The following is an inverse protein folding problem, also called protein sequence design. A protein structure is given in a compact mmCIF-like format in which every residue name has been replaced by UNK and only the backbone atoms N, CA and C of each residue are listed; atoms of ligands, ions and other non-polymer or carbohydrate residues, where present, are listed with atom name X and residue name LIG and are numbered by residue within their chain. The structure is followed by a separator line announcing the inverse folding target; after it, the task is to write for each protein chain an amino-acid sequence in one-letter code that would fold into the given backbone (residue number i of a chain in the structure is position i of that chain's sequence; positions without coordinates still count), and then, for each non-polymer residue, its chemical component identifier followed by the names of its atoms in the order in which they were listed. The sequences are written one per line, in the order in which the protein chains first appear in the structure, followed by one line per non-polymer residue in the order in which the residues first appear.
data_IF_108638612212
#
_entry.id   IF_108638612212
#
_cell.length_a   1.000
_cell.length_b   1.000
_cell.length_c   1.000
_cell.angle_alpha   90.00
_cell.angle_beta   90.00
_cell.angle_gamma   90.00
#
_symmetry.space_group_name_H-M   'P 1'
#
loop_
_entity.id
_entity.type
_entity.pdbx_description
1 polymer ?
#
# COMPACT_ATOMS: atom_id res chain seq x y z
N UNK A 1 5.34 5.59 -37.83
CA UNK A 1 6.06 3.84 -36.71
C UNK A 1 5.16 3.18 -35.94
N UNK A 2 4.95 2.38 -36.10
CA UNK A 2 3.75 1.79 -34.78
C UNK A 2 4.47 1.17 -34.09
N UNK A 3 4.28 2.27 -32.76
CA UNK A 3 4.49 1.85 -31.22
C UNK A 3 4.39 0.95 -30.85
N UNK A 4 5.28 -0.53 -30.88
CA UNK A 4 4.98 -1.39 -29.93
C UNK A 4 5.11 -1.47 -28.48
N UNK A 5 3.62 -1.16 -27.76
CA UNK A 5 3.53 -0.69 -26.79
C UNK A 5 2.74 -1.91 -26.19
N UNK A 6 3.72 -2.59 -25.40
CA UNK A 6 3.00 -3.91 -24.28
C UNK A 6 2.57 -3.40 -22.98
N UNK A 7 1.57 -3.79 -22.76
CA UNK A 7 0.87 -3.65 -21.22
C UNK A 7 1.49 -4.15 -20.54
N UNK A 8 2.18 -3.77 -19.04
CA UNK A 8 3.14 -4.26 -18.24
C UNK A 8 2.01 -4.37 -17.23
N UNK A 9 0.63 -3.66 -17.04
CA UNK A 9 -0.16 -3.85 -16.01
C UNK A 9 -0.24 -5.45 -15.32
N UNK A 10 -0.67 -5.66 -13.97
CA UNK A 10 -1.43 -6.79 -13.64
C UNK A 10 -2.89 -6.73 -12.76
N UNK A 11 -3.77 -7.60 -12.44
CA UNK A 11 -4.62 -7.55 -11.85
C UNK A 11 -4.40 -7.77 -10.51
N UNK A 12 -5.29 -6.52 -9.57
CA UNK A 12 -5.01 -6.48 -8.38
C UNK A 12 -4.95 -7.36 -7.71
N UNK A 13 -5.61 -8.60 -8.01
CA UNK A 13 -5.75 -9.91 -7.08
C UNK A 13 -4.18 -10.64 -7.25
N UNK A 14 -3.69 -10.32 -8.66
CA UNK A 14 -2.47 -10.98 -8.64
C UNK A 14 -1.60 -10.14 -8.14
N UNK A 15 -1.37 -8.90 -7.91
CA UNK A 15 -0.49 -8.37 -7.18
C UNK A 15 -1.18 -8.57 -5.39
N UNK A 16 -2.35 -8.68 -4.77
CA UNK A 16 -2.07 -8.86 -3.39
C UNK A 16 -2.01 -10.38 -3.45
N UNK A 17 -1.95 -11.34 -4.01
CA UNK A 17 -0.82 -12.46 -4.25
C UNK A 17 0.64 -12.38 -4.29
N UNK A 18 0.75 -12.04 -4.91
CA UNK A 18 2.27 -11.69 -4.80
C UNK A 18 3.07 -10.65 -3.72
N UNK A 19 2.64 -9.99 -3.19
CA UNK A 19 2.63 -9.32 -2.26
C UNK A 19 2.65 -10.20 -0.74
N UNK A 20 1.36 -10.96 -0.59
CA UNK A 20 1.16 -11.72 0.49
C UNK A 20 2.77 -13.23 0.37
N UNK A 21 2.97 -13.01 -0.48
CA UNK A 21 4.14 -14.01 -0.79
C UNK A 21 5.56 -14.10 -0.50
N UNK A 22 5.57 -12.07 -0.93
CA UNK A 22 7.00 -11.49 -0.90
C UNK A 22 6.66 -11.15 0.93
N UNK A 23 5.62 -10.58 1.53
CA UNK A 23 5.73 -9.99 2.74
C UNK A 23 5.53 -11.11 3.99
N UNK A 24 4.80 -12.54 3.79
CA UNK A 24 5.25 -13.60 4.94
C UNK A 24 6.41 -13.84 5.43
N UNK A 25 7.50 -13.95 4.13
CA UNK A 25 8.56 -14.44 5.15
C UNK A 25 9.71 -13.83 5.52
N UNK A 26 9.08 -12.00 5.03
CA UNK A 26 9.93 -11.03 5.49
C UNK A 26 9.71 -10.86 6.73
N UNK A 27 8.02 -10.54 7.18
CA UNK A 27 7.67 -10.71 8.59
C UNK A 27 8.22 -11.66 9.44
N UNK A 28 7.84 -13.10 9.36
CA UNK A 28 8.53 -14.03 9.70
C UNK A 28 10.09 -14.03 10.52
N UNK A 29 10.68 -13.31 9.10
CA UNK A 29 12.45 -13.54 9.25
C UNK A 29 12.72 -12.02 10.49
N UNK A 30 11.65 -11.25 10.75
CA UNK A 30 11.92 -10.02 11.46
C UNK A 30 11.32 -10.52 12.74
N UNK A 31 10.36 -11.32 12.74
CA UNK A 31 10.24 -11.57 14.43
C UNK A 31 11.24 -12.77 14.65
N UNK A 32 11.67 -13.75 13.96
CA UNK A 32 12.92 -14.46 14.30
C UNK A 32 13.74 -13.55 14.82
N UNK A 33 14.50 -12.69 14.43
CA UNK A 33 15.47 -11.78 14.64
C UNK A 33 15.14 -10.92 16.04
N UNK A 34 13.64 -10.53 15.73
CA UNK A 34 13.35 -10.06 17.21
C UNK A 34 13.59 -10.89 18.37
N UNK A 35 13.13 -11.88 18.25
CA UNK A 35 13.16 -12.86 19.18
C UNK A 35 14.18 -13.57 19.30
N UNK A 36 15.17 -13.76 18.48
CA UNK A 36 16.55 -14.56 19.29
C UNK A 36 17.63 -13.08 19.54
N UNK A 37 17.33 -11.99 19.74
CA UNK A 37 17.67 -10.59 19.97
C UNK A 37 17.57 -10.09 21.35
N UNK A 38 16.30 -10.37 21.27
CA UNK A 38 15.40 -10.06 22.69
C UNK A 38 14.77 -10.54 23.58
N UNK A 39 14.83 -12.14 23.28
CA UNK A 39 13.87 -13.27 23.77
C UNK A 39 12.64 -12.95 23.45
N UNK A 40 11.34 -13.45 24.14
CA UNK A 40 10.03 -13.17 24.31
C UNK A 40 9.31 -12.12 25.59
N UNK A 41 10.41 -11.74 25.76
CA UNK A 41 9.79 -10.34 27.04
C UNK A 41 9.64 -9.19 26.31
N UNK A 42 8.26 -9.25 25.81
CA UNK A 42 7.66 -7.88 25.39
C UNK A 42 6.73 -7.89 24.52
N UNK A 43 6.63 -9.47 23.94
CA UNK A 43 5.74 -10.02 22.83
C UNK A 43 4.45 -9.42 23.11
N UNK A 44 3.95 -8.72 24.23
CA UNK A 44 2.54 -7.93 24.32
C UNK A 44 2.37 -6.90 23.57
N UNK A 45 1.50 -6.34 23.07
CA UNK A 45 1.02 -5.21 22.25
C UNK A 45 1.01 -3.99 23.51
N UNK A 46 1.77 -3.10 23.02
CA UNK A 46 1.42 -1.69 23.83
C UNK A 46 0.24 -0.97 23.85
N UNK A 47 -0.01 -1.04 22.68
CA UNK A 47 -1.99 -0.28 21.55
C UNK A 47 -2.74 -1.54 21.74
N UNK A 48 -4.05 -1.12 21.97
CA UNK A 48 -5.07 -1.45 21.84
C UNK A 48 -5.13 -1.75 20.76
N UNK A 49 -6.12 -2.77 20.19
CA UNK A 49 -6.27 -3.32 18.87
C UNK A 49 -7.04 -2.42 17.61
N UNK A 50 -7.87 -1.94 18.83
CA UNK A 50 -9.10 -0.73 18.41
C UNK A 50 -8.29 0.52 17.86
N UNK A 51 -7.16 1.08 18.32
CA UNK A 51 -6.71 1.70 18.34
C UNK A 51 -5.20 1.93 17.38
N UNK A 52 -4.98 0.45 17.05
CA UNK A 52 -3.98 0.10 15.91
C UNK A 52 -4.92 -0.07 14.89
N UNK A 53 -6.47 -1.01 14.85
CA UNK A 53 -7.55 -0.26 13.81
C UNK A 53 -7.12 0.94 13.13
N UNK A 54 -7.79 1.99 13.89
CA UNK A 54 -7.73 3.53 13.68
C UNK A 54 -6.65 4.06 13.31
N UNK A 55 -5.59 3.57 13.68
CA UNK A 55 -4.21 3.95 13.05
C UNK A 55 -3.83 3.78 11.49
N UNK A 56 -4.21 2.22 11.52
CA UNK A 56 -3.79 1.56 10.06
C UNK A 56 -4.97 2.39 9.03
N UNK A 57 -6.15 2.63 9.47
CA UNK A 57 -7.13 3.01 8.34
C UNK A 57 -6.89 4.79 7.96
N UNK A 58 -6.13 5.69 9.16
CA UNK A 58 -5.95 6.82 9.09
C UNK A 58 -4.45 6.41 8.30
N UNK A 59 -3.88 5.86 8.41
CA UNK A 59 -2.47 5.61 7.71
C UNK A 59 -2.63 5.39 5.71
N UNK A 60 -3.95 4.55 5.66
CA UNK A 60 -4.47 4.03 4.47
C UNK A 60 -4.62 5.75 3.59
N UNK A 61 -5.59 6.12 4.35
CA UNK A 61 -6.07 7.96 3.96
C UNK A 61 -4.89 8.77 3.49
N UNK A 62 -3.79 8.69 4.57
CA UNK A 62 -2.52 9.57 4.59
C UNK A 62 -1.82 9.43 3.03
N UNK A 63 -1.53 7.57 2.91
CA UNK A 63 -1.43 7.24 1.44
C UNK A 63 -1.90 7.62 0.35
N UNK A 64 -2.69 7.54 0.32
CA UNK A 64 -3.61 7.64 -0.49
C UNK A 64 -3.33 9.20 -1.27
N UNK A 65 -3.48 10.18 -0.15
CA UNK A 65 -3.22 11.35 -0.45
C UNK A 65 -1.52 11.95 -0.56
N UNK A 66 -0.99 11.22 -0.12
CA UNK A 66 0.39 11.20 -0.61
C UNK A 66 0.21 11.03 -2.01
N UNK A 67 0.45 9.67 -2.53
CA UNK A 67 0.01 9.68 -4.28
C UNK A 67 -0.59 11.18 -4.87
N UNK A 68 -1.35 11.41 -4.76
CA UNK A 68 -2.26 12.66 -4.97
C UNK A 68 -1.81 14.12 -4.71
N UNK A 69 -1.27 14.19 -3.77
CA UNK A 69 -0.18 15.61 -3.70
C UNK A 69 1.03 15.58 -4.12
N UNK A 70 1.92 14.29 -4.69
CA UNK A 70 2.91 13.70 -5.57
C UNK A 70 2.26 14.05 -6.63
N UNK A 71 1.55 13.52 -7.25
CA UNK A 71 0.81 14.01 -8.54
C UNK A 71 0.54 15.38 -8.89
N UNK A 72 0.44 16.24 -7.87
CA UNK A 72 -0.03 17.93 -7.76
C UNK A 72 1.40 18.82 -7.96
N UNK A 73 2.47 18.30 -7.02
CA UNK A 73 3.89 18.78 -7.07
C UNK A 73 4.49 18.67 -7.97
N UNK A 74 4.69 17.37 -7.99
CA UNK A 74 5.86 16.77 -9.07
C UNK A 74 5.57 16.63 -10.00
N UNK A 75 4.12 15.77 -10.64
CA UNK A 75 3.64 16.00 -11.80
C UNK A 75 3.16 17.14 -12.80
N UNK A 76 2.51 18.11 -11.76
CA UNK A 76 2.09 19.81 -12.20
C UNK A 76 0.69 18.91 -12.97
N UNK A 77 0.44 18.02 -12.40
CA UNK A 77 -1.33 17.98 -12.26
C UNK A 77 -2.23 18.90 -11.58
N UNK A 78 -3.41 18.88 -12.30
CA UNK A 78 -4.48 19.53 -11.42
C UNK A 78 -5.32 18.23 -10.65
N UNK A 79 -5.62 18.71 -9.03
CA UNK A 79 -6.26 17.78 -8.29
C UNK A 79 -7.22 17.20 -8.77
N UNK A 80 -7.96 18.05 -9.85
CA UNK A 80 -9.41 17.63 -10.60
C UNK A 80 -8.83 16.31 -11.26
N UNK A 81 -8.10 15.98 -11.65
CA UNK A 81 -7.30 14.95 -12.50
C UNK A 81 -6.86 13.65 -12.38
N UNK A 82 -7.05 13.98 -10.29
CA UNK A 82 -6.65 12.46 -10.04
C UNK A 82 -8.34 12.15 -9.33
N UNK A 83 -8.29 10.59 -8.97
CA UNK A 83 -9.18 9.98 -8.54
C UNK A 83 -8.85 8.59 -7.20
N UNK A 84 -9.57 9.37 -6.12
CA UNK A 84 -9.43 8.57 -5.20
C UNK A 84 -10.58 7.50 -4.47
N UNK A 85 -9.97 6.21 -4.87
CA UNK A 85 -11.45 5.30 -4.52
C UNK A 85 -11.20 3.98 -3.53
N UNK A 86 -11.86 3.00 -3.62
CA UNK A 86 -12.08 1.40 -3.01
C UNK A 86 -12.28 0.60 -3.60
N UNK A 87 -11.59 -0.73 -3.66
CA UNK A 87 -11.68 -1.72 -4.83
C UNK A 87 -12.02 -2.72 -3.74
N UNK A 88 -13.77 -2.89 -3.45
CA UNK A 88 -14.24 -3.87 -2.68
C UNK A 88 -13.82 -5.14 -3.14
N UNK A 89 -13.65 -5.63 -4.00
CA UNK A 89 -13.46 -6.81 -4.79
C UNK A 89 -12.31 -7.62 -3.81
N UNK A 90 -11.21 -6.60 -3.54
CA UNK A 90 -9.69 -7.17 -3.54
C UNK A 90 -9.40 -6.17 -1.72
N UNK A 91 -10.16 -5.54 -1.25
CA UNK A 91 -10.16 -4.70 -0.58
C UNK A 91 -9.29 -3.63 -0.57
N UNK A 92 -8.81 -2.89 -1.86
CA UNK A 92 -7.65 -2.27 -1.73
C UNK A 92 -8.11 -0.86 -2.10
N UNK A 93 -7.31 -0.03 -1.13
CA UNK A 93 -7.50 1.38 -1.68
C UNK A 93 -6.66 2.12 -2.74
N UNK A 94 -7.31 2.95 -3.22
CA UNK A 94 -6.37 3.37 -4.49
C UNK A 94 -6.37 4.95 -4.82
N UNK A 95 -5.28 5.42 -5.29
CA UNK A 95 -4.66 6.98 -6.11
C UNK A 95 -4.99 6.53 -7.47
N UNK A 96 -5.14 7.49 -8.05
CA UNK A 96 -4.70 7.22 -9.95
C UNK A 96 -4.79 8.08 -10.55
N UNK A 97 -4.07 8.89 -11.23
CA UNK A 97 -4.44 9.90 -12.84
C UNK A 97 -5.45 9.18 -13.72
N UNK A 98 -6.32 10.07 -14.39
CA UNK A 98 -7.75 9.76 -14.74
C UNK A 98 -7.12 10.00 -16.39
N UNK A 99 -6.00 10.42 -16.84
CA UNK A 99 -5.08 10.97 -17.82
C UNK A 99 -3.81 10.38 -17.57
N UNK A 100 -3.17 10.21 -18.63
CA UNK A 100 -1.60 8.89 -18.77
C UNK A 100 -0.76 10.34 -18.03
N UNK A 101 0.52 9.63 -17.43
CA UNK A 101 0.94 10.43 -16.96
C UNK A 101 2.19 11.75 -17.54
#
# INVERSE_FOLDING_TARGET
MMENKHDLSISMARANIIVLFISIPVVILQFVIFIGLHGTEGLKPVWSSAFLIVAVLLGIVIHELIHGISWVIFGHKPFSAIKFGFQWKTFTPYAHLKEPV
#
